data_IF_306061454556
#
_entry.id   IF_306061454556
#
_cell.length_a   1.000
_cell.length_b   1.000
_cell.length_c   1.000
_cell.angle_alpha   90.00
_cell.angle_beta   90.00
_cell.angle_gamma   90.00
#
_symmetry.space_group_name_H-M   'P 1'
#
loop_
_entity.id
_entity.type
_entity.pdbx_description
1 polymer ?
#
# COMPACT_ATOMS: atom_id res chain seq x y z
N UNK A 1 20.89 -3.47 11.37
CA UNK A 1 19.31 -2.85 11.56
C UNK A 1 19.64 -0.94 11.15
N UNK A 2 18.54 -0.74 10.50
CA UNK A 2 18.37 0.71 10.14
C UNK A 2 17.51 1.08 11.30
N UNK A 3 17.66 2.20 12.25
CA UNK A 3 17.14 3.00 13.23
C UNK A 3 15.95 3.82 13.19
N UNK A 4 15.10 3.65 13.05
CA UNK A 4 13.83 4.43 13.22
C UNK A 4 12.84 3.58 14.25
N UNK A 5 12.05 5.07 14.56
CA UNK A 5 10.85 4.81 14.63
C UNK A 5 9.55 4.98 14.36
N UNK A 6 8.65 4.03 14.44
CA UNK A 6 7.23 4.81 14.03
C UNK A 6 6.20 5.16 14.67
N UNK A 7 6.72 6.52 14.97
CA UNK A 7 5.57 7.44 15.71
C UNK A 7 4.24 7.30 16.08
N UNK A 8 4.02 7.43 15.02
CA UNK A 8 1.94 7.94 14.51
C UNK A 8 1.83 6.98 13.36
N UNK A 9 0.55 6.62 13.01
CA UNK A 9 0.50 5.69 12.06
C UNK A 9 -1.39 6.76 11.86
N UNK A 10 -2.04 6.73 10.99
CA UNK A 10 -3.10 7.22 10.42
C UNK A 10 -3.44 6.98 9.34
N UNK A 11 -5.00 6.75 9.23
CA UNK A 11 -6.02 6.63 7.73
C UNK A 11 -6.42 7.88 7.12
N UNK A 12 -6.77 7.62 5.91
CA UNK A 12 -8.29 8.61 5.32
C UNK A 12 -8.30 7.67 4.60
N UNK A 13 -9.83 7.85 4.97
CA UNK A 13 -11.24 6.23 4.18
C UNK A 13 -12.24 7.52 3.53
N UNK A 14 -12.84 7.44 2.34
CA UNK A 14 -13.94 8.25 1.88
C UNK A 14 -15.02 7.62 2.68
N UNK A 15 -15.84 8.33 2.61
CA UNK A 15 -17.22 8.43 3.23
C UNK A 15 -18.45 7.27 2.45
N UNK A 16 -18.21 7.20 1.34
CA UNK A 16 -19.16 6.41 0.82
C UNK A 16 -18.25 5.36 0.69
N UNK A 17 -19.41 4.30 1.06
CA UNK A 17 -19.47 3.01 1.36
C UNK A 17 -20.18 2.54 0.08
N UNK A 18 -19.51 1.67 -0.37
CA UNK A 18 -20.47 1.15 -1.92
C UNK A 18 -20.06 -0.55 -1.29
N UNK A 19 -21.20 -1.69 -1.17
CA UNK A 19 -21.46 -2.91 -0.86
C UNK A 19 -21.65 -3.32 -2.16
N UNK A 20 -21.15 -4.82 -1.59
CA UNK A 20 -21.37 -5.93 -3.12
C UNK A 20 -22.77 -5.57 -3.66
N UNK A 21 -23.74 -5.50 -2.60
CA UNK A 21 -25.60 -5.38 -3.31
C UNK A 21 -25.56 -4.28 -4.11
N UNK A 22 -24.46 -2.92 -3.68
CA UNK A 22 -24.84 -1.74 -4.68
C UNK A 22 -24.34 -2.25 -6.01
N UNK A 23 -23.10 -2.75 -6.10
CA UNK A 23 -22.50 -3.60 -7.40
C UNK A 23 -23.86 -4.04 -8.25
N UNK A 24 -24.44 -5.42 -7.19
CA UNK A 24 -24.88 -6.06 -8.11
C UNK A 24 -26.51 -5.15 -8.96
N UNK A 25 -26.94 -4.46 -7.84
CA UNK A 25 -27.49 -3.55 -9.40
C UNK A 25 -27.60 -3.29 -10.65
N UNK A 26 -25.76 -3.00 -11.05
CA UNK A 26 -25.72 -2.81 -12.23
C UNK A 26 -25.10 -3.83 -13.01
N UNK A 27 -24.53 -4.41 -12.18
CA UNK A 27 -23.70 -5.58 -12.97
C UNK A 27 -23.50 -7.25 -12.84
N UNK A 28 -23.88 -7.78 -13.23
CA UNK A 28 -23.66 -9.21 -13.20
C UNK A 28 -22.98 -10.08 -12.16
N UNK A 29 -23.28 -9.71 -10.47
CA UNK A 29 -22.37 -10.20 -9.38
C UNK A 29 -23.34 -10.04 -8.61
N UNK A 30 -22.70 -10.79 -7.58
CA UNK A 30 -23.37 -11.20 -5.95
C UNK A 30 -22.66 -11.01 -5.03
N UNK A 31 -22.92 -10.64 -3.85
CA UNK A 31 -21.79 -10.73 -2.13
C UNK A 31 -21.87 -11.66 -2.35
N UNK A 32 -22.27 -12.85 -2.06
CA UNK A 32 -21.87 -14.53 -2.03
C UNK A 32 -20.52 -15.08 -3.26
N UNK A 33 -20.91 -14.06 -4.43
CA UNK A 33 -19.37 -14.73 -5.83
C UNK A 33 -18.56 -13.97 -4.75
N UNK A 34 -18.45 -12.44 -4.64
CA UNK A 34 -17.59 -11.71 -4.11
C UNK A 34 -16.62 -12.53 -3.23
N UNK A 35 -17.14 -12.42 -2.29
CA UNK A 35 -17.12 -12.62 -0.64
C UNK A 35 -15.93 -14.27 -0.50
N UNK A 36 -16.55 -15.12 -1.31
CA UNK A 36 -16.33 -16.38 -1.15
C UNK A 36 -15.13 -16.36 -2.14
N UNK A 37 -14.34 -15.56 -2.76
CA UNK A 37 -13.59 -15.63 -3.63
C UNK A 37 -12.66 -14.54 -3.62
N UNK A 38 -12.61 -13.42 -2.25
CA UNK A 38 -11.67 -12.19 -2.25
C UNK A 38 -11.88 -12.58 -0.78
N UNK A 39 -12.84 -12.25 -0.07
CA UNK A 39 -13.62 -11.70 1.49
C UNK A 39 -13.83 -10.27 1.37
N UNK A 40 -13.95 -9.72 0.39
CA UNK A 40 -14.11 -8.50 0.05
C UNK A 40 -16.14 -8.37 0.36
N UNK A 41 -16.31 -7.43 1.02
CA UNK A 41 -17.91 -7.16 1.43
C UNK A 41 -18.01 -6.12 1.22
N UNK A 42 -17.52 -4.95 1.48
CA UNK A 42 -17.75 -3.47 0.65
C UNK A 42 -16.34 -2.75 0.42
N UNK A 43 -16.16 -1.75 -0.10
CA UNK A 43 -15.17 -0.46 -0.25
C UNK A 43 -15.95 0.85 -0.03
N UNK A 44 -14.61 1.52 -0.13
CA UNK A 44 -14.80 3.08 0.08
C UNK A 44 -14.61 3.59 -1.28
N UNK A 45 -15.39 4.62 -2.09
CA UNK A 45 -14.97 5.25 -3.04
C UNK A 45 -15.57 6.88 -2.64
N UNK A 46 -14.60 6.91 -3.23
CA UNK A 46 -14.35 9.07 -3.36
C UNK A 46 -15.40 9.66 -3.91
N UNK A 47 -16.03 10.69 -3.41
CA UNK A 47 -17.06 11.79 -3.81
C UNK A 47 -16.33 12.56 -4.68
N UNK A 48 -15.64 13.71 -4.30
CA UNK A 48 -14.48 14.58 -5.18
C UNK A 48 -13.59 14.68 -4.68
N UNK A 49 -12.69 13.61 -3.56
CA UNK A 49 -11.53 13.40 -3.15
C UNK A 49 -10.83 12.87 -4.37
N UNK A 50 -9.39 13.51 -4.66
CA UNK A 50 -8.06 13.19 -5.57
C UNK A 50 -7.38 12.17 -4.64
N UNK A 51 -6.50 11.59 -4.94
CA UNK A 51 -5.62 11.19 -4.03
C UNK A 51 -4.33 11.88 -2.96
N UNK A 52 -4.69 13.05 -3.62
CA UNK A 52 -3.76 14.05 -3.00
C UNK A 52 -4.43 14.54 -1.81
N UNK A 53 -5.80 14.63 -1.62
CA UNK A 53 -7.03 14.94 -0.54
C UNK A 53 -6.77 13.90 0.35
N UNK A 54 -7.10 12.91 -0.16
CA UNK A 54 -6.60 11.20 1.26
C UNK A 54 -5.38 11.54 1.88
N UNK A 55 -3.92 11.80 0.80
CA UNK A 55 -2.86 12.16 1.70
C UNK A 55 -2.65 13.05 2.17
N UNK A 56 -3.10 14.40 2.09
CA UNK A 56 -3.24 15.51 2.97
C UNK A 56 -3.85 15.20 4.25
N UNK A 57 -5.11 14.17 4.42
CA UNK A 57 -5.94 14.16 5.12
C UNK A 57 -4.71 13.14 6.08
N UNK A 58 -4.00 12.41 6.02
CA UNK A 58 -3.21 11.53 6.39
C UNK A 58 -2.30 12.31 6.86
N UNK A 59 -1.42 13.26 6.29
CA UNK A 59 -0.96 14.28 6.86
C UNK A 59 -0.96 14.83 8.25
N UNK A 60 -1.97 15.31 8.12
CA UNK A 60 -2.69 16.44 8.74
C UNK A 60 -2.76 15.71 10.40
N UNK A 61 -3.23 14.23 10.61
CA UNK A 61 -4.04 13.57 11.37
C UNK A 61 -2.17 13.11 11.98
N UNK A 62 -1.42 12.79 11.28
CA UNK A 62 -0.25 12.37 11.74
C UNK A 62 0.49 13.27 12.43
N UNK A 63 0.70 14.66 12.07
CA UNK A 63 0.96 15.87 12.36
C UNK A 63 0.64 16.26 13.97
N UNK A 64 -1.32 16.59 13.83
CA UNK A 64 -1.79 16.68 14.83
C UNK A 64 -1.46 15.83 16.20
N UNK A 65 -1.49 13.96 15.81
CA UNK A 65 -1.30 13.13 16.83
C UNK A 65 -0.23 13.24 17.08
N UNK A 66 1.17 13.88 16.51
CA UNK A 66 2.55 13.83 17.11
C UNK A 66 2.67 15.17 17.75
N UNK A 67 1.67 16.32 17.60
CA UNK A 67 2.02 17.77 18.32
C UNK A 67 3.11 17.96 17.68
N UNK A 68 3.41 17.80 16.37
CA UNK A 68 4.12 18.71 15.58
C UNK A 68 3.72 19.59 14.47
N UNK A 69 4.81 20.60 13.73
CA UNK A 69 4.50 21.55 13.37
C UNK A 69 5.18 20.73 11.85
N UNK A 70 4.52 20.93 10.46
CA UNK A 70 4.81 20.96 9.38
C UNK A 70 6.62 20.84 9.16
N UNK A 71 6.82 22.25 9.34
CA UNK A 71 8.66 22.42 9.04
C UNK A 71 9.19 21.75 10.18
N UNK A 72 9.01 20.94 10.89
CA UNK A 72 9.62 19.90 11.65
C UNK A 72 10.27 18.65 10.37
N UNK A 73 9.30 18.56 9.15
CA UNK A 73 9.18 17.43 8.64
C UNK A 73 10.80 17.32 7.41
N UNK A 74 11.81 16.71 7.43
CA UNK A 74 13.01 16.60 6.08
C UNK A 74 12.08 16.32 4.92
N UNK A 75 11.39 15.35 4.76
CA UNK A 75 10.80 14.63 3.80
C UNK A 75 8.97 14.04 4.06
N UNK A 76 8.39 13.43 2.93
CA UNK A 76 7.41 13.38 2.60
C UNK A 76 7.48 12.55 1.08
N UNK A 77 7.02 11.42 1.29
CA UNK A 77 7.45 9.71 0.28
C UNK A 77 6.10 9.72 0.07
N UNK A 78 5.15 9.65 -1.59
CA UNK A 78 3.87 8.97 -1.35
C UNK A 78 4.28 7.88 -2.34
N UNK A 79 4.00 6.63 -1.59
CA UNK A 79 3.83 5.42 -2.37
C UNK A 79 2.09 5.68 -3.66
N UNK A 80 2.76 5.51 -4.67
CA UNK A 80 0.71 5.54 -4.94
C UNK A 80 0.97 5.26 -6.79
N UNK A 81 0.16 4.48 -7.70
CA UNK A 81 0.17 4.11 -8.50
C UNK A 81 -1.14 4.81 -9.15
N UNK A 82 -2.20 5.81 -8.38
CA UNK A 82 -3.36 6.33 -9.21
C UNK A 82 -3.09 8.04 -8.67
N UNK A 83 -1.76 8.56 -9.24
CA UNK A 83 -1.35 10.23 -9.01
C UNK A 83 -2.78 11.02 -9.67
N UNK A 84 -2.68 12.34 -9.23
CA UNK A 84 -3.62 13.27 -10.05
C UNK A 84 -3.05 13.54 -10.85
N UNK A 85 -2.11 13.87 -11.06
CA UNK A 85 -1.27 14.34 -12.26
C UNK A 85 0.25 14.03 -12.41
N UNK A 86 0.95 13.71 -13.16
CA UNK A 86 2.19 13.52 -13.13
C UNK A 86 2.93 13.90 -13.11
N UNK A 87 2.79 15.68 -12.91
CA UNK A 87 3.67 16.70 -12.53
C UNK A 87 2.67 18.08 -12.17
N UNK A 88 2.58 18.40 -10.85
CA UNK A 88 3.26 17.78 -10.12
C UNK A 88 2.64 16.64 -9.05
N UNK A 89 3.83 15.98 -8.28
CA UNK A 89 3.62 14.92 -7.68
C UNK A 89 2.78 14.98 -6.32
N UNK A 90 1.86 14.01 -6.04
CA UNK A 90 1.31 14.27 -4.62
C UNK A 90 1.77 14.33 -3.81
N UNK A 91 3.03 13.67 -3.25
CA UNK A 91 3.50 14.42 -2.40
C UNK A 91 4.18 15.57 -2.43
N UNK A 92 4.36 16.53 -3.62
CA UNK A 92 4.27 17.93 -3.81
C UNK A 92 3.42 18.37 -3.08
N UNK A 93 2.14 17.96 -4.10
CA UNK A 93 0.72 18.75 -3.56
C UNK A 93 0.58 18.63 -2.18
N UNK A 94 0.88 17.93 -1.36
CA UNK A 94 0.64 17.39 0.19
C UNK A 94 1.59 18.24 0.84
N UNK A 95 3.31 18.31 0.73
CA UNK A 95 3.93 19.11 1.15
C UNK A 95 4.00 20.69 0.81
N UNK A 96 3.28 21.20 -0.25
CA UNK A 96 2.57 22.55 -0.42
C UNK A 96 1.00 22.63 0.62
N UNK A 97 0.59 21.71 0.96
CA UNK A 97 -0.95 21.90 1.40
C UNK A 97 -0.71 22.14 2.87
N UNK A 98 0.50 21.03 3.62
CA UNK A 98 0.20 21.05 4.76
C UNK A 98 1.39 22.24 5.47
N UNK A 99 2.21 22.65 4.57
CA UNK A 99 3.03 23.74 4.73
C UNK A 99 4.14 23.16 5.05
N UNK A 100 5.29 22.02 4.62
CA UNK A 100 5.86 21.60 4.93
C UNK A 100 7.64 22.49 4.40
N UNK A 101 7.73 23.53 4.74
CA UNK A 101 8.44 24.15 4.08
C UNK A 101 10.16 23.55 3.90
N UNK A 102 10.10 22.95 4.76
CA UNK A 102 11.70 22.39 4.53
C UNK A 102 11.89 20.51 4.27
N UNK A 103 10.62 20.64 3.89
CA UNK A 103 10.87 18.66 2.99
C UNK A 103 10.57 19.06 1.72
N UNK A 104 11.69 17.74 1.58
CA UNK A 104 11.58 17.62 0.27
C UNK A 104 10.49 16.65 -0.20
N UNK A 105 9.92 16.53 -1.63
CA UNK A 105 8.79 15.33 -1.88
C UNK A 105 8.81 14.66 -2.79
N UNK A 106 8.19 13.29 -2.91
CA UNK A 106 8.12 12.95 -4.25
C UNK A 106 7.42 11.63 -4.30
N UNK A 107 6.91 10.98 -5.05
CA UNK A 107 6.47 9.67 -5.43
C UNK A 107 7.22 8.53 -5.86
N UNK A 108 6.63 7.52 -5.18
CA UNK A 108 7.31 6.09 -5.52
C UNK A 108 5.92 5.31 -6.34
N UNK A 109 6.09 5.30 -7.46
CA UNK A 109 5.17 3.70 -8.39
C UNK A 109 5.64 2.74 -8.46
N UNK A 110 5.40 1.91 -7.39
CA UNK A 110 5.52 0.50 -7.51
C UNK A 110 4.32 -0.40 -7.16
N UNK A 111 3.30 0.52 -7.65
CA UNK A 111 1.93 -0.27 -7.18
C UNK A 111 1.56 -0.65 -5.91
N UNK A 112 0.84 -1.70 -5.56
CA UNK A 112 0.55 -2.22 -4.35
C UNK A 112 1.61 -2.51 -3.30
N UNK A 113 2.82 -2.84 -4.14
CA UNK A 113 4.11 -2.56 -3.07
C UNK A 113 4.85 -1.31 -2.68
N UNK A 114 4.07 -0.10 -3.56
CA UNK A 114 4.59 1.29 -3.15
C UNK A 114 4.79 1.63 -1.56
N UNK A 115 4.01 1.05 -0.82
CA UNK A 115 3.80 1.13 0.81
C UNK A 115 5.31 0.93 1.33
N UNK A 116 5.45 -0.28 0.94
CA UNK A 116 7.10 -1.70 1.04
C UNK A 116 7.91 -0.37 0.74
N UNK A 117 7.98 -0.33 -0.52
CA UNK A 117 9.51 -0.02 -1.13
C UNK A 117 9.77 1.75 -0.60
N UNK A 118 8.39 2.42 -0.07
CA UNK A 118 8.56 3.44 -0.03
C UNK A 118 9.16 3.68 1.52
N UNK A 119 8.97 2.93 2.26
CA UNK A 119 9.15 2.89 3.85
C UNK A 119 10.59 2.35 4.08
N UNK A 120 11.00 1.62 2.93
CA UNK A 120 12.57 0.90 2.67
C UNK A 120 13.71 2.28 2.45
N UNK A 121 12.67 3.30 1.61
CA UNK A 121 13.64 4.30 1.33
C UNK A 121 13.69 5.28 2.12
N UNK A 122 12.45 5.60 2.69
CA UNK A 122 12.71 5.93 4.41
C UNK A 122 13.19 5.95 5.01
N UNK A 123 13.91 4.63 5.58
CA UNK A 123 14.66 4.11 6.39
C UNK A 123 16.28 4.53 5.92
N UNK A 124 16.36 4.02 4.71
CA UNK A 124 18.02 4.80 4.63
C UNK A 124 18.29 6.19 4.37
N UNK A 125 16.91 7.26 4.12
CA UNK A 125 17.41 8.54 4.06
C UNK A 125 17.54 8.94 5.63
N UNK A 126 16.62 8.42 7.10
CA UNK A 126 16.35 8.18 8.14
C UNK A 126 18.07 8.05 8.79
N UNK A 127 18.89 6.92 8.31
CA UNK A 127 19.82 6.01 8.66
C UNK A 127 21.02 7.24 8.34
N UNK A 128 20.96 7.86 7.28
CA UNK A 128 22.01 9.38 6.54
C UNK A 128 22.15 10.21 7.29
N UNK A 129 20.62 10.91 7.24
CA UNK A 129 20.95 12.39 7.53
C UNK A 129 19.77 13.56 7.43
N UNK A 130 18.56 12.44 7.48
CA UNK A 130 17.51 13.57 8.15
C UNK A 130 16.85 12.65 9.02
N UNK A 131 16.02 12.74 10.03
CA UNK A 131 15.35 13.43 11.02
C UNK A 131 14.01 12.64 11.51
N UNK A 132 13.14 13.41 10.55
CA UNK A 132 11.57 13.15 10.64
C UNK A 132 11.23 13.17 8.98
N UNK A 133 10.84 11.76 8.63
CA UNK A 133 9.38 12.17 7.05
C UNK A 133 8.05 11.45 7.53
N UNK A 134 7.40 11.50 6.53
CA UNK A 134 6.35 11.07 6.33
C UNK A 134 6.61 9.90 5.47
N UNK A 135 5.57 8.65 5.52
CA UNK A 135 5.75 7.76 4.64
C UNK A 135 4.15 7.43 4.33
N UNK A 136 3.48 7.69 2.83
CA UNK A 136 2.03 7.38 2.70
C UNK A 136 1.93 6.28 1.77
N UNK A 137 0.78 5.40 1.49
CA UNK A 137 -0.03 4.94 0.83
C UNK A 137 -0.81 5.41 0.21
N UNK A 138 -1.47 6.15 -0.83
CA UNK A 138 -2.37 6.80 -1.21
C UNK A 138 -2.95 6.28 -2.31
N UNK A 139 -4.25 5.78 -2.61
CA UNK A 139 -4.62 5.46 -3.81
C UNK A 139 -6.49 5.87 -3.91
N UNK A 140 -6.44 6.29 -5.12
CA UNK A 140 -8.07 6.80 -5.63
C UNK A 140 -8.25 5.72 -6.87
N UNK A 141 -8.29 4.73 -6.64
CA UNK A 141 -8.16 3.34 -7.66
C UNK A 141 -9.49 3.52 -8.60
N UNK A 142 -10.40 3.74 -7.78
CA UNK A 142 -11.60 3.77 -8.53
C UNK A 142 -11.86 4.55 -10.06
N UNK A 143 -11.15 5.44 -9.99
CA UNK A 143 -10.57 6.33 -11.61
C UNK A 143 -9.80 5.55 -12.42
N UNK A 144 -9.26 4.14 -11.91
CA UNK A 144 -8.52 3.38 -13.15
C UNK A 144 -9.75 2.08 -13.10
N UNK A 145 -10.82 1.82 -12.62
CA UNK A 145 -11.65 0.79 -12.96
C UNK A 145 -12.55 0.91 -13.93
N UNK A 146 -12.47 -0.11 -14.71
CA UNK A 146 -13.91 -0.20 -15.66
C UNK A 146 -14.81 -1.09 -15.03
N UNK A 147 -15.57 0.29 -15.38
CA UNK A 147 -16.69 -0.27 -13.95
C UNK A 147 -18.10 -1.18 -14.93
N UNK A 148 -17.60 -1.65 -16.09
CA UNK A 148 -18.31 -2.70 -16.95
C UNK A 148 -17.86 -3.93 -16.68
N UNK A 149 -16.67 -3.91 -16.53
CA UNK A 149 -15.57 -5.36 -16.62
C UNK A 149 -15.43 -5.52 -15.09
N UNK A 150 -16.92 -6.70 -14.59
CA UNK A 150 -17.03 -7.17 -13.73
C UNK A 150 -15.55 -8.04 -12.62
N UNK A 151 -14.54 -8.80 -13.46
CA UNK A 151 -13.57 -9.08 -13.21
C UNK A 151 -12.67 -8.35 -12.02
N UNK A 152 -12.92 -7.29 -12.22
CA UNK A 152 -11.69 -6.25 -11.69
C UNK A 152 -12.95 -4.86 -10.99
N UNK A 153 -13.78 -4.73 -11.12
CA UNK A 153 -14.31 -3.77 -10.65
C UNK A 153 -15.24 -3.93 -9.15
N UNK A 154 -14.87 -5.45 -9.06
CA UNK A 154 -15.76 -5.53 -7.34
C UNK A 154 -14.41 -5.54 -6.31
N UNK A 155 -13.17 -5.49 -6.96
CA UNK A 155 -11.50 -5.86 -6.26
C UNK A 155 -11.69 -4.36 -5.55
N UNK A 156 -11.45 -3.50 -6.46
CA UNK A 156 -10.30 -1.68 -5.87
C UNK A 156 -12.08 -1.07 -4.97
N UNK A 157 -10.98 -0.39 -3.98
CA UNK A 157 -11.32 0.56 -3.19
C UNK A 157 -10.43 1.84 -3.02
N UNK A 158 -10.82 3.09 -2.52
CA UNK A 158 -9.94 3.87 -2.29
C UNK A 158 -9.56 4.18 -1.17
N UNK A 159 -8.83 4.84 -0.80
CA UNK A 159 -8.36 5.27 0.86
C UNK A 159 -6.80 5.65 0.64
N UNK A 160 -6.13 6.17 1.98
CA UNK A 160 -4.82 6.31 2.00
C UNK A 160 -4.38 6.01 3.70
N UNK A 161 -3.42 5.83 3.88
CA UNK A 161 -2.93 5.57 5.54
C UNK A 161 -1.21 6.10 4.90
N UNK A 162 -0.91 6.20 6.76
CA UNK A 162 0.74 6.16 6.03
C UNK A 162 1.26 6.47 7.65
N UNK A 163 2.70 6.53 7.97
CA UNK A 163 3.64 6.83 8.96
C UNK A 163 4.02 7.98 9.60
N UNK A 164 4.43 8.44 10.54
CA UNK A 164 5.31 9.38 11.07
C UNK A 164 6.40 8.39 11.61
N UNK A 165 7.46 9.09 10.92
CA UNK A 165 9.19 8.06 11.22
C UNK A 165 9.81 8.72 11.79
N UNK A 166 10.70 8.90 12.51
CA UNK A 166 11.41 9.62 13.49
C UNK A 166 12.94 8.68 13.78
N UNK A 167 13.86 9.23 13.44
CA UNK A 167 15.09 8.99 13.74
C UNK A 167 15.52 8.20 15.24
N UNK A 168 15.73 7.36 15.68
CA UNK A 168 16.16 6.72 16.99
C UNK A 168 17.66 6.15 17.24
N UNK A 169 18.04 6.52 18.48
CA UNK A 169 18.95 5.95 18.95
C UNK A 169 18.79 4.07 19.72
N UNK A 170 17.74 4.20 20.19
CA UNK A 170 16.78 2.69 20.34
C UNK A 170 16.59 1.61 19.33
N UNK A 171 16.84 0.31 19.94
CA UNK A 171 16.97 -0.98 19.06
C UNK A 171 15.61 -0.83 18.58
N UNK A 172 14.96 -0.24 17.37
CA UNK A 172 13.72 -0.48 17.22
C UNK A 172 13.81 0.11 15.70
N UNK A 173 13.06 -0.19 14.73
CA UNK A 173 13.30 -0.25 12.90
C UNK A 173 13.61 -1.14 11.74
N UNK A 174 14.18 -1.27 10.68
CA UNK A 174 14.39 -1.85 10.05
C UNK A 174 15.59 -2.85 10.48
N UNK A 175 15.25 -4.04 10.91
CA UNK A 175 16.00 -5.07 10.82
C UNK A 175 16.18 -5.46 9.36
N UNK A 176 16.07 -5.92 8.56
CA UNK A 176 16.04 -6.57 7.32
C UNK A 176 14.84 -6.11 6.52
N UNK A 177 15.37 -6.58 5.09
CA UNK A 177 14.92 -6.50 3.54
C UNK A 177 14.97 -7.00 2.88
N UNK A 178 13.75 -7.43 1.84
CA UNK A 178 13.79 -8.27 0.23
C UNK A 178 13.01 -7.52 -0.20
N UNK A 179 13.88 -6.76 -1.66
CA UNK A 179 12.85 -6.40 -2.65
C UNK A 179 13.12 -6.67 -3.93
N UNK A 180 12.43 -7.15 -4.83
CA UNK A 180 12.27 -7.62 -5.81
C UNK A 180 11.21 -7.35 -7.20
N UNK A 181 11.88 -7.16 -8.86
CA UNK A 181 10.93 -6.86 -9.24
C UNK A 181 11.11 -7.85 -10.60
N UNK A 182 10.23 -8.06 -11.62
CA UNK A 182 9.90 -8.95 -12.56
C UNK A 182 9.08 -8.36 -13.89
N UNK A 183 9.95 -7.82 -14.19
CA UNK A 183 9.83 -6.78 -14.89
C UNK A 183 9.11 -7.27 -16.22
N UNK A 184 9.56 -8.63 -16.63
CA UNK A 184 9.06 -9.81 -17.71
C UNK A 184 8.09 -10.03 -17.37
N UNK A 185 6.97 -9.60 -16.65
CA UNK A 185 5.76 -10.11 -16.41
C UNK A 185 4.96 -9.24 -16.16
N UNK A 186 5.39 -7.69 -16.29
CA UNK A 186 4.11 -6.45 -16.43
C UNK A 186 2.81 -6.71 -16.94
N UNK A 187 3.06 -7.57 -17.99
CA UNK A 187 1.80 -7.60 -18.76
C UNK A 187 0.66 -8.25 -18.16
N UNK A 188 0.71 -8.95 -17.00
CA UNK A 188 -0.40 -9.57 -16.05
C UNK A 188 -1.05 -8.44 -15.22
N UNK A 189 -0.51 -7.64 -15.02
CA UNK A 189 -1.44 -6.13 -14.20
C UNK A 189 -0.79 -4.88 -14.70
N UNK A 190 -1.80 -4.03 -15.25
CA UNK A 190 -1.63 -3.06 -15.81
C UNK A 190 -3.02 -2.10 -15.47
N UNK A 191 -2.43 -1.04 -15.33
CA UNK A 191 -3.59 0.35 -15.23
C UNK A 191 -2.98 1.18 -15.68
N UNK A 192 -4.11 2.72 -15.99
CA UNK A 192 -3.60 3.93 -16.40
C UNK A 192 -2.52 4.15 -17.81
N UNK A 193 -2.64 2.97 -18.53
CA UNK A 193 -1.83 3.41 -19.67
C UNK A 193 -1.74 4.65 -20.86
N UNK A 194 -0.64 5.09 -20.41
CA UNK A 194 -0.04 6.72 -21.09
C UNK A 194 0.43 6.21 -22.91
N UNK A 195 -0.50 6.43 -24.02
CA UNK A 195 0.40 5.49 -24.99
C UNK A 195 1.22 7.25 -25.82
N UNK A 196 2.06 6.75 -26.39
CA UNK A 196 2.51 7.96 -27.24
C UNK A 196 1.26 8.80 -27.82
N UNK A 197 0.78 10.03 -27.54
CA UNK A 197 -0.03 10.79 -28.43
C UNK A 197 0.25 11.82 -29.03
N UNK A 198 1.31 11.94 -29.15
CA UNK A 198 2.55 13.77 -29.31
C UNK A 198 1.75 13.89 -30.72
N UNK A 199 1.76 15.00 -31.42
CA UNK A 199 1.24 15.71 -32.52
C UNK A 199 1.85 15.02 -33.95
N UNK A 200 3.08 14.79 -33.75
CA UNK A 200 3.64 14.15 -34.87
C UNK A 200 3.55 12.88 -34.73
N UNK A 201 2.77 12.04 -34.12
CA UNK A 201 2.56 10.66 -34.18
C UNK A 201 1.90 10.25 -35.33
N UNK A 202 1.98 9.40 -36.19
CA UNK A 202 1.10 8.86 -36.82
C UNK A 202 -0.36 8.15 -36.06
N UNK A 203 -1.17 7.41 -37.09
CA UNK A 203 -1.85 7.00 -35.95
C UNK A 203 -1.70 5.27 -35.36
N UNK A 204 -1.85 5.52 -34.03
CA UNK A 204 -1.46 4.73 -33.02
C UNK A 204 -2.85 4.24 -32.35
N UNK A 205 -2.42 2.97 -31.63
CA UNK A 205 -3.74 2.27 -31.18
C UNK A 205 -4.23 3.26 -29.97
N UNK A 206 -5.02 3.48 -29.38
CA UNK A 206 -5.79 3.55 -28.14
C UNK A 206 -5.10 3.23 -27.25
N UNK A 207 -4.48 3.61 -26.07
CA UNK A 207 -4.61 3.49 -24.68
C UNK A 207 -5.10 2.61 -24.07
N UNK A 208 -5.23 1.85 -23.33
CA UNK A 208 -6.51 1.15 -22.13
C UNK A 208 -6.02 1.80 -20.98
N UNK A 209 -7.28 2.77 -20.19
CA UNK A 209 -6.76 3.52 -19.23
C UNK A 209 -6.76 2.77 -18.25
N UNK A 210 -7.70 1.46 -18.34
CA UNK A 210 -8.13 0.94 -16.78
C UNK A 210 -7.29 -0.06 -16.62
N UNK A 211 -7.75 -1.06 -15.44
CA UNK A 211 -6.90 -2.10 -14.78
C UNK A 211 -7.16 -3.03 -15.58
N UNK A 212 -6.29 -3.84 -16.08
CA UNK A 212 -6.32 -5.10 -16.61
C UNK A 212 -5.19 -5.87 -15.91
N UNK A 213 -5.83 -7.53 -15.78
CA UNK A 213 -5.20 -8.24 -14.86
C UNK A 213 -5.64 -9.57 -15.26
N UNK A 214 -4.41 -10.49 -15.31
CA UNK A 214 -5.01 -11.83 -15.11
C UNK A 214 -4.47 -12.69 -13.73
N UNK A 215 -5.99 -12.64 -13.15
CA UNK A 215 -5.85 -13.33 -11.59
C UNK A 215 -5.18 -14.05 -11.50
N UNK A 216 -5.25 -15.31 -12.56
CA UNK A 216 -4.07 -16.30 -11.83
C UNK A 216 -2.85 -16.35 -12.48
N UNK A 217 -2.42 -15.84 -12.80
CA UNK A 217 -0.71 -15.40 -13.42
C UNK A 217 -0.47 -14.06 -11.72
N UNK A 218 -1.07 -13.54 -11.38
CA UNK A 218 -0.93 -12.74 -10.16
C UNK A 218 -1.30 -13.29 -8.82
N UNK A 219 -2.01 -14.47 -8.56
CA UNK A 219 -2.73 -15.32 -7.94
C UNK A 219 -1.18 -16.45 -7.34
N UNK A 220 -0.81 -17.05 -8.73
CA UNK A 220 0.50 -17.60 -8.44
C UNK A 220 1.66 -17.59 -8.22
N UNK A 221 2.20 -15.83 -8.37
CA UNK A 221 3.21 -14.98 -8.45
C UNK A 221 3.05 -14.79 -6.72
N UNK A 222 1.73 -13.93 -6.33
CA UNK A 222 1.71 -13.75 -4.99
C UNK A 222 1.95 -15.09 -3.76
N UNK A 223 1.46 -15.98 -4.43
CA UNK A 223 1.30 -17.16 -3.52
C UNK A 223 3.11 -18.23 -3.50
N UNK A 224 4.26 -17.94 -4.67
CA UNK A 224 5.33 -17.65 -4.80
C UNK A 224 5.84 -17.05 -3.98
N UNK A 225 5.86 -15.74 -4.98
CA UNK A 225 7.12 -14.98 -4.87
C UNK A 225 6.97 -13.97 -2.69
N UNK A 226 6.19 -14.27 -2.75
CA UNK A 226 5.69 -13.34 -0.96
C UNK A 226 6.29 -14.55 0.35
N UNK A 227 6.31 -15.52 -0.20
CA UNK A 227 7.10 -16.14 0.71
C UNK A 227 8.53 -16.58 0.61
N UNK A 228 9.11 -16.15 -0.80
CA UNK A 228 10.39 -16.28 -0.96
C UNK A 228 10.93 -15.12 -0.60
N UNK A 229 10.54 -13.89 -0.49
CA UNK A 229 11.06 -12.53 -0.15
C UNK A 229 10.83 -12.18 1.28
N UNK A 230 9.92 -13.18 2.18
CA UNK A 230 9.91 -12.85 3.67
C UNK A 230 10.87 -14.31 4.00
N UNK A 231 11.07 -14.82 3.59
CA UNK A 231 12.56 -16.03 4.56
C UNK A 231 13.44 -15.37 3.50
N UNK A 232 14.02 -14.50 2.74
CA UNK A 232 15.07 -13.65 2.70
C UNK A 232 15.30 -12.46 3.41
N UNK A 233 14.17 -12.00 3.82
CA UNK A 233 14.49 -11.12 5.17
C UNK A 233 15.05 -11.41 6.15
N UNK A 234 13.28 -12.63 6.53
CA UNK A 234 13.90 -13.62 7.50
C UNK A 234 15.32 -13.90 8.19
N UNK A 235 16.02 -14.74 6.89
CA UNK A 235 17.14 -15.16 7.07
C UNK A 235 18.27 -13.84 7.01
N UNK A 236 18.06 -12.82 5.98
CA UNK A 236 18.78 -11.54 6.32
C UNK A 236 18.46 -10.84 7.65
N UNK A 237 17.52 -10.83 8.71
CA UNK A 237 17.70 -10.86 10.07
C UNK A 237 17.57 -11.61 11.29
N UNK A 238 18.06 -12.96 11.08
CA UNK A 238 18.75 -14.00 11.70
C UNK A 238 17.73 -14.72 12.58
N UNK A 239 16.05 -14.99 11.64
CA UNK A 239 15.26 -15.01 12.49
C UNK A 239 14.13 -16.04 11.84
N UNK A 240 13.18 -16.59 12.10
CA UNK A 240 12.75 -17.35 11.96
C UNK A 240 10.87 -17.34 11.52
N UNK A 241 10.16 -17.86 10.80
CA UNK A 241 8.67 -17.37 10.78
C UNK A 241 7.82 -17.44 12.66
N UNK A 242 9.04 -17.81 13.17
CA UNK A 242 8.32 -18.22 14.92
C UNK A 242 8.28 -16.71 15.52
N UNK A 243 9.67 -16.47 15.36
CA UNK A 243 9.75 -14.76 15.89
C UNK A 243 9.29 -13.59 15.73
N UNK A 244 8.12 -13.62 14.36
CA UNK A 244 7.68 -12.56 13.72
C UNK A 244 5.88 -13.04 14.57
N UNK A 245 5.71 -11.64 15.50
CA UNK A 245 4.20 -11.35 16.14
C UNK A 245 3.33 -11.26 14.70
N UNK A 246 3.48 -10.86 14.26
CA UNK A 246 2.14 -10.33 13.64
C UNK A 246 2.67 -9.81 12.07
N UNK A 247 1.98 -10.06 10.80
CA UNK A 247 2.10 -10.37 9.19
C UNK A 247 1.45 -9.06 8.44
N UNK A 248 1.77 -8.21 8.05
CA UNK A 248 0.91 -7.61 7.78
C UNK A 248 1.04 -7.25 5.84
N UNK A 249 0.51 -8.31 5.18
CA UNK A 249 0.32 -8.40 3.74
C UNK A 249 -0.47 -7.65 3.21
N UNK A 250 -0.61 -7.22 1.97
CA UNK A 250 -1.08 -6.66 0.93
C UNK A 250 -2.64 -7.10 1.08
N UNK A 251 -3.50 -6.79 1.20
CA UNK A 251 -4.86 -6.71 1.52
C UNK A 251 -5.83 -7.21 0.10
N UNK A 252 -5.24 -8.19 -0.76
CA UNK A 252 -5.83 -7.91 -1.90
C UNK A 252 -6.80 -8.80 -2.41
N UNK A 253 -6.74 -10.13 -1.26
CA UNK A 253 -7.33 -11.14 -1.63
C UNK A 253 -7.42 -12.20 -0.54
N UNK A 254 -8.24 -12.80 0.61
CA UNK A 254 -8.24 -13.22 1.55
C UNK A 254 -7.29 -14.80 1.51
N UNK A 255 -7.79 -15.63 0.34
CA UNK A 255 -7.37 -16.75 0.03
C UNK A 255 -5.85 -16.37 -0.34
N UNK A 256 -5.34 -15.82 -0.88
CA UNK A 256 -3.94 -15.76 -0.85
C UNK A 256 -3.12 -15.02 0.29
N UNK A 257 -3.83 -14.73 1.07
CA UNK A 257 -3.15 -14.20 2.57
C UNK A 257 -3.45 -15.80 3.09
N UNK A 258 -4.54 -16.36 3.15
CA UNK A 258 -4.54 -17.58 3.45
C UNK A 258 -3.51 -18.94 3.11
N UNK A 259 -3.43 -18.87 1.54
CA UNK A 259 -2.21 -19.79 1.11
C UNK A 259 -1.16 -19.22 1.23
N UNK A 260 -0.91 -18.18 2.13
CA UNK A 260 0.83 -17.85 2.35
C UNK A 260 0.58 -18.32 3.76
N UNK A 261 0.09 -17.85 4.44
CA UNK A 261 0.34 -18.28 6.09
C UNK A 261 0.07 -20.10 6.00
N UNK A 262 -0.65 -20.50 5.65
CA UNK A 262 -0.36 -22.16 5.60
C UNK A 262 0.81 -22.47 5.21
N UNK A 263 1.36 -21.72 3.72
CA UNK A 263 3.11 -21.96 3.08
C UNK A 263 4.28 -21.89 3.96
N UNK A 264 3.99 -20.84 5.12
CA UNK A 264 5.03 -20.78 5.84
C UNK A 264 4.88 -21.68 6.99
N UNK A 265 3.45 -22.27 7.45
CA UNK A 265 3.26 -23.29 8.22
C UNK A 265 2.74 -22.10 9.83
N UNK A 266 2.43 -20.91 9.39
CA UNK A 266 2.10 -19.95 10.39
C UNK A 266 0.77 -20.01 10.79
N UNK A 267 0.07 -19.87 11.66
CA UNK A 267 -1.33 -19.69 12.24
C UNK A 267 -1.97 -18.41 11.90
N UNK A 268 -3.45 -18.60 11.12
CA UNK A 268 -3.74 -17.57 10.40
C UNK A 268 -4.24 -16.14 10.89
N UNK A 269 -4.17 -16.39 12.45
CA UNK A 269 -4.72 -15.56 13.39
C UNK A 269 -3.53 -14.41 13.34
N UNK A 270 -2.18 -14.91 13.00
CA UNK A 270 -1.12 -13.99 12.69
C UNK A 270 -0.94 -13.17 11.68
N UNK A 271 -1.86 -13.36 10.89
CA UNK A 271 -2.71 -12.39 9.36
C UNK A 271 -3.57 -12.13 9.42
N UNK A 272 -3.84 -10.85 9.87
CA UNK A 272 -4.96 -9.89 10.07
C UNK A 272 -5.28 -9.48 8.89
N UNK A 273 -6.64 -9.17 8.70
CA UNK A 273 -7.08 -9.50 7.19
C UNK A 273 -8.22 -8.24 7.52
N UNK A 274 -8.42 -7.04 6.44
CA UNK A 274 -9.79 -6.17 6.15
C UNK A 274 -9.99 -5.83 5.25
N UNK A 275 -9.79 -6.59 4.06
CA UNK A 275 -10.29 -6.39 2.77
C UNK A 275 -11.78 -6.47 2.73
N UNK A 276 -12.14 -7.24 3.95
CA UNK A 276 -14.04 -7.13 3.97
C UNK A 276 -14.54 -5.71 3.93
N UNK A 277 -14.10 -4.83 4.68
CA UNK A 277 -14.32 -3.36 4.82
C UNK A 277 -13.70 -2.56 3.65
N UNK A 278 -12.79 -2.60 2.93
CA UNK A 278 -12.18 -1.67 2.25
C UNK A 278 -11.73 -2.36 1.26
N UNK A 279 -11.66 -3.27 0.59
CA UNK A 279 -11.49 -3.84 -0.95
C UNK A 279 -10.05 -3.98 -0.97
N UNK A 280 -9.35 -3.97 -1.94
CA UNK A 280 -8.27 -3.66 -2.61
C UNK A 280 -7.49 -2.15 -2.72
N UNK A 281 -6.71 -1.72 -1.82
CA UNK A 281 -6.46 -0.22 -2.17
C UNK A 281 -4.81 0.00 -1.96
N UNK A 282 -4.45 -1.51 -2.78
CA UNK A 282 -2.97 -1.15 -3.60
C UNK A 282 -2.34 -0.68 -2.43
N UNK A 283 -1.16 0.60 -2.60
CA UNK A 283 -0.04 1.20 -1.56
C UNK A 283 -0.87 1.29 -0.38
N UNK A 284 -2.01 1.75 -0.38
CA UNK A 284 -2.61 1.90 1.00
C UNK A 284 -2.94 1.30 1.91
N UNK A 285 -3.38 -0.33 1.25
CA UNK A 285 -4.11 -1.17 2.16
C UNK A 285 -2.69 -1.82 3.31
N UNK A 286 -1.70 -1.88 3.53
CA UNK A 286 -0.79 -1.96 4.65
C UNK A 286 -0.87 -1.25 5.39
N UNK A 287 -1.32 -0.27 4.93
CA UNK A 287 -1.26 1.52 5.99
C UNK A 287 -2.26 1.26 7.18
N UNK A 288 -3.00 1.22 5.84
CA UNK A 288 -4.49 1.54 6.53
C UNK A 288 -4.56 0.06 7.65
N UNK A 289 -4.07 -1.48 7.21
CA UNK A 289 -4.40 -2.49 8.16
C UNK A 289 -3.11 -2.02 9.57
N UNK A 290 -2.11 -1.70 9.15
CA UNK A 290 -1.06 -1.32 10.62
C UNK A 290 -1.96 -0.19 11.73
N UNK A 291 -2.86 0.65 10.77
CA UNK A 291 -3.05 1.89 11.89
C UNK A 291 -4.54 0.83 12.71
N UNK A 292 -5.31 0.60 12.08
CA UNK A 292 -6.49 -0.59 12.66
C UNK A 292 -5.75 -1.25 13.45
N UNK A 293 -4.36 -2.10 13.66
CA UNK A 293 -3.90 -2.60 14.62
C UNK A 293 -3.47 -2.08 15.76
N UNK A 294 -2.89 -0.78 15.43
CA UNK A 294 -1.93 0.16 16.51
C UNK A 294 -3.07 0.64 16.94
N UNK A 295 -4.24 1.23 16.60
CA UNK A 295 -5.79 1.49 17.60
C UNK A 295 -6.20 0.45 17.79
N UNK A 296 -6.26 -0.90 17.67
CA UNK A 296 -6.96 -1.50 18.40
C UNK A 296 -5.72 -2.50 19.72
N UNK A 297 -4.62 -2.02 19.74
CA UNK A 297 -3.14 -2.29 20.63
C UNK A 297 -2.87 -3.84 20.34
N UNK A 298 -3.25 -4.24 18.94
CA UNK A 298 -3.05 -5.57 18.86
C UNK A 298 -1.26 -5.09 18.02
N UNK A 299 -0.90 -4.39 17.36
CA UNK A 299 0.67 -4.14 16.99
C UNK A 299 1.38 -2.61 18.17
N UNK A 300 1.84 -2.79 18.61
CA UNK A 300 2.28 -1.92 19.84
C UNK A 300 3.77 -2.40 19.81
N UNK A 301 4.47 -1.45 20.50
CA UNK A 301 6.21 -1.48 20.76
C UNK A 301 6.88 -2.77 21.41
N UNK A 302 7.72 -3.12 21.10
CA UNK A 302 8.26 -4.16 21.55
C UNK A 302 7.71 -5.30 20.37
N UNK A 303 7.01 -5.33 19.48
CA UNK A 303 6.63 -6.64 18.98
C UNK A 303 7.93 -6.67 17.66
N UNK A 304 8.27 -7.57 16.67
CA UNK A 304 8.47 -7.39 15.52
C UNK A 304 7.16 -8.02 14.65
N UNK A 305 7.34 -7.23 14.00
CA UNK A 305 6.68 -7.15 12.46
C UNK A 305 6.82 -7.73 11.39
N UNK A 306 6.09 -8.57 9.87
CA UNK A 306 6.52 -8.69 9.21
C UNK A 306 5.45 -8.03 8.21
N UNK A 307 6.57 -6.81 7.06
CA UNK A 307 5.21 -6.47 6.18
C UNK A 307 5.41 -6.96 5.07
N UNK A 308 4.82 -7.31 4.02
CA UNK A 308 4.98 -7.69 2.36
C UNK A 308 3.61 -6.89 1.95
N UNK A 309 4.47 -5.68 0.89
CA UNK A 309 3.62 -5.81 -0.45
C UNK A 309 4.10 -6.61 -2.02
N UNK A 310 2.94 -6.49 -2.86
CA UNK A 310 3.17 -7.11 -4.03
C UNK A 310 1.95 -6.82 -4.74
N UNK A 311 2.08 -6.96 -5.96
CA UNK A 311 1.22 -5.93 -7.27
C UNK A 311 1.95 -5.88 -8.53
N UNK A 312 1.55 -5.07 -9.62
CA UNK A 312 2.34 -4.39 -10.53
C UNK A 312 3.55 -4.45 -10.80
N UNK A 313 3.63 -4.50 -11.84
CA UNK A 313 5.35 -4.51 -12.46
C UNK A 313 5.91 -5.90 -12.97
N UNK A 314 5.85 -7.06 -12.60
CA UNK A 314 5.67 -7.33 -11.23
C UNK A 314 6.14 -6.93 -10.24
N UNK A 315 5.65 -6.25 -8.90
CA UNK A 315 6.65 -6.17 -7.43
C UNK A 315 6.72 -6.78 -6.37
N UNK A 316 7.29 -6.97 -5.59
CA UNK A 316 7.30 -7.60 -4.41
C UNK A 316 8.43 -7.10 -3.39
N UNK A 317 7.49 -6.63 -2.07
CA UNK A 317 8.89 -6.28 -1.18
C UNK A 317 8.46 -7.36 0.27
N UNK A 318 9.39 -7.24 1.01
CA UNK A 318 9.31 -7.57 2.27
C UNK A 318 10.36 -7.14 3.30
N UNK A 319 9.69 -6.46 4.20
CA UNK A 319 10.28 -5.77 5.50
C UNK A 319 10.16 -6.19 6.88
N UNK A 320 11.07 -6.63 7.36
CA UNK A 320 10.90 -7.26 8.84
C UNK A 320 11.35 -6.06 10.09
N UNK A 321 10.61 -5.31 10.41
CA UNK A 321 10.70 -4.20 11.28
C UNK A 321 10.46 -4.43 13.09
N UNK A 322 11.41 -4.04 14.19
CA UNK A 322 11.09 -4.18 15.10
C UNK A 322 10.12 -2.84 15.20
N UNK A 323 9.22 -2.78 16.01
CA UNK A 323 8.00 -2.10 16.05
C UNK A 323 8.66 -1.22 17.75
#
# INVERSE_FOLDING_TARGET
>A
MEKFTIVQSARAIPSRVVTNDDLASFMDTSDEWISSRTGIRQRHIVDTEDTSDLAVAVAEKLLHQAGLTADQLDFILVGTMSPDTLSPSVAQIVQGKIGAHNAFAWDLSAACSGFVYTLSMASSLLTTRYERGLVIGAEVLSKLVNWEDRSTAVLFGDGAAGVLLERTTAATGLLAESLKTFGERSQFLTAGQQQNANHFAGTLKPADPYFKMDGREVYSFATREVPNVLNEALAKADLTPDDIDVYLLHQANGRIISSIAKRFGQPIEKFPMNMASYGNTSAASIGILLDELREAGTVHAGQTIAIAGFGGGLTVGALIIKV
#
